data_IF_501564995098
#
_entry.id   IF_501564995098
#
_cell.length_a   1.000
_cell.length_b   1.000
_cell.length_c   1.000
_cell.angle_alpha   90.00
_cell.angle_beta   90.00
_cell.angle_gamma   90.00
#
_symmetry.space_group_name_H-M   'P 1'
#
loop_
_entity.id
_entity.type
_entity.pdbx_description
1 polymer ?
#
# COMPACT_ATOMS: atom_id res chain seq x y z
N UNK A 1 -17.83 -3.35 4.92
CA UNK A 1 -17.28 -3.09 3.31
C UNK A 1 -15.57 -2.79 3.43
N UNK A 2 -14.66 -3.28 2.06
CA UNK A 2 -13.71 -3.72 2.47
C UNK A 2 -12.84 -2.03 1.78
N UNK A 3 -11.39 -1.41 2.63
CA UNK A 3 -11.00 -0.35 2.52
C UNK A 3 -9.70 -0.60 1.39
N UNK A 4 -9.87 0.15 0.33
CA UNK A 4 -9.08 0.11 -0.74
C UNK A 4 -8.07 1.46 -1.01
N UNK A 5 -7.32 0.78 -0.44
CA UNK A 5 -6.10 2.00 -0.33
C UNK A 5 -5.23 1.78 -1.61
N UNK A 6 -4.77 2.95 -2.37
CA UNK A 6 -4.72 3.19 -3.73
C UNK A 6 -3.90 4.52 -4.04
N UNK A 7 -2.84 4.47 -5.21
CA UNK A 7 -2.02 5.33 -5.07
C UNK A 7 -0.91 5.88 -5.54
N UNK A 8 -0.42 7.06 -6.13
CA UNK A 8 0.95 6.59 -7.32
C UNK A 8 2.02 7.28 -6.51
N UNK A 9 3.57 6.32 -6.45
CA UNK A 9 4.72 6.79 -6.14
C UNK A 9 5.67 7.61 -7.02
N UNK A 10 5.92 8.30 -6.69
CA UNK A 10 6.96 9.79 -7.82
C UNK A 10 8.13 10.01 -6.67
N UNK A 11 8.69 10.59 -7.20
CA UNK A 11 10.21 11.01 -6.63
C UNK A 11 10.34 12.60 -6.74
N UNK A 12 11.04 12.99 -6.62
CA UNK A 12 10.85 14.43 -5.77
C UNK A 12 11.11 15.57 -7.54
N UNK A 13 11.37 14.44 -8.48
CA UNK A 13 10.90 15.49 -9.87
C UNK A 13 9.36 14.85 -10.92
N UNK A 14 8.62 14.18 -10.02
CA UNK A 14 7.82 14.27 -10.23
C UNK A 14 7.68 12.34 -11.28
N UNK A 15 8.66 11.82 -11.18
CA UNK A 15 8.80 10.91 -12.72
C UNK A 15 8.31 9.08 -11.62
N UNK A 16 7.72 8.13 -11.92
CA UNK A 16 7.42 6.87 -10.76
C UNK A 16 8.65 6.25 -10.53
N UNK A 17 8.28 5.90 -9.07
CA UNK A 17 9.17 5.07 -8.52
C UNK A 17 9.61 3.73 -8.77
N UNK A 18 9.60 3.28 -9.54
CA UNK A 18 10.03 1.33 -10.23
C UNK A 18 10.57 0.83 -9.15
N UNK A 19 10.73 -0.45 -9.37
CA UNK A 19 11.39 -1.34 -8.73
C UNK A 19 11.64 -1.20 -7.18
N UNK A 20 10.51 -0.68 -6.33
CA UNK A 20 10.02 -0.53 -5.02
C UNK A 20 9.08 -1.10 -4.58
N UNK A 21 9.13 -1.79 -3.17
CA UNK A 21 7.86 -2.66 -2.38
C UNK A 21 7.10 -1.45 -1.87
N UNK A 22 6.33 -1.36 -1.54
CA UNK A 22 4.92 -0.90 -0.86
C UNK A 22 4.60 -1.58 0.30
N UNK A 23 4.70 -1.82 1.20
CA UNK A 23 4.22 -2.59 2.32
C UNK A 23 3.13 -1.70 3.40
N UNK A 24 1.74 -1.96 3.32
CA UNK A 24 1.02 -1.73 4.15
C UNK A 24 0.83 -2.65 5.46
N UNK A 25 0.78 -2.13 6.70
CA UNK A 25 0.93 -2.55 8.24
C UNK A 25 -0.32 -1.92 8.53
N UNK A 26 -1.43 -2.87 8.50
CA UNK A 26 -3.02 -2.48 9.13
C UNK A 26 -3.09 -3.38 10.56
N UNK A 27 -3.32 -2.35 11.29
CA UNK A 27 -4.03 -3.00 12.57
C UNK A 27 -5.31 -3.30 13.18
N UNK A 28 -6.22 -4.14 12.99
CA UNK A 28 -7.77 -4.12 13.34
C UNK A 28 -7.88 -4.66 14.61
N UNK A 29 -8.28 -3.41 15.75
CA UNK A 29 -8.37 -4.09 17.01
C UNK A 29 -9.54 -3.98 17.25
N UNK A 30 -10.64 -5.16 17.93
CA UNK A 30 -11.99 -5.27 18.11
C UNK A 30 -12.05 -5.64 19.77
N UNK A 31 -12.62 -5.56 20.32
CA UNK A 31 -12.98 -5.87 22.00
C UNK A 31 -12.54 -7.45 22.28
N UNK A 32 -12.32 -8.22 21.41
CA UNK A 32 -11.81 -9.28 21.81
C UNK A 32 -10.50 -10.14 20.47
N UNK A 33 -10.21 -9.53 19.61
CA UNK A 33 -9.25 -9.69 18.85
C UNK A 33 -8.76 -8.62 18.22
N UNK A 34 -7.05 -9.17 17.99
CA UNK A 34 -5.98 -8.17 17.39
C UNK A 34 -6.22 -8.72 16.00
N UNK A 35 -6.08 -8.46 14.90
CA UNK A 35 -5.80 -8.62 14.10
C UNK A 35 -5.17 -8.06 12.61
N UNK A 36 -3.70 -8.53 12.76
CA UNK A 36 -2.75 -7.72 11.55
C UNK A 36 -2.84 -7.95 10.48
N UNK A 37 -2.71 -7.24 9.54
CA UNK A 37 -2.66 -7.10 8.22
C UNK A 37 -1.70 -6.47 7.37
N UNK A 38 -0.59 -7.64 6.61
CA UNK A 38 0.70 -7.15 5.83
C UNK A 38 0.36 -7.32 4.46
N UNK A 39 -0.40 -6.05 3.78
CA UNK A 39 0.20 -6.56 2.75
C UNK A 39 1.51 -5.63 1.37
N UNK A 40 1.33 -5.78 0.67
CA UNK A 40 2.74 -5.91 -0.14
C UNK A 40 2.96 -5.95 -1.42
N UNK A 41 3.05 -4.74 -2.31
CA UNK A 41 2.54 -5.03 -3.83
C UNK A 41 3.88 -3.91 -3.92
N UNK A 42 4.23 -3.88 -5.53
CA UNK A 42 5.34 -3.40 -6.13
C UNK A 42 4.27 -2.73 -7.07
N UNK A 43 4.63 -1.17 -7.48
CA UNK A 43 4.05 -0.38 -8.06
C UNK A 43 4.28 -0.53 -10.04
N UNK A 44 2.85 -0.50 -10.63
CA UNK A 44 3.22 -0.33 -11.97
C UNK A 44 3.83 0.23 -12.60
N UNK A 45 4.28 -0.23 -14.20
CA UNK A 45 5.47 1.39 -14.57
C UNK A 45 4.87 2.90 -14.66
N UNK A 46 3.69 3.10 -13.97
CA UNK A 46 3.02 3.95 -13.79
C UNK A 46 3.06 4.57 -12.62
N UNK A 47 4.06 4.00 -11.77
CA UNK A 47 3.56 4.12 -10.10
C UNK A 47 3.04 4.17 -9.24
N UNK A 48 1.77 2.74 -9.75
CA UNK A 48 0.51 3.17 -9.25
C UNK A 48 0.53 1.85 -8.33
N UNK A 49 -0.66 1.66 -7.01
CA UNK A 49 -0.57 0.75 -6.58
C UNK A 49 -2.17 0.65 -5.78
N UNK A 50 -2.84 -0.59 -5.68
CA UNK A 50 -3.83 -0.57 -4.94
C UNK A 50 -4.10 -2.33 -4.14
N UNK A 51 -4.38 -1.91 -2.99
CA UNK A 51 -4.51 -2.60 -2.07
C UNK A 51 -6.06 -2.84 -0.92
#
# INVERSE_FOLDING_TARGET
>A
MPVLISGVLKDGTGTPVQNCTIQLKACRTSTTVVVNTVASENPDDAGRYSM
#
